data_IF_003958747969
#
_entry.id   IF_003958747969
#
_cell.length_a   1.000
_cell.length_b   1.000
_cell.length_c   1.000
_cell.angle_alpha   90.00
_cell.angle_beta   90.00
_cell.angle_gamma   90.00
#
_symmetry.space_group_name_H-M   'P 1'
#
loop_
_entity.id
_entity.type
_entity.pdbx_description
1 polymer ?
#
# COMPACT_ATOMS: atom_id res chain seq x y z
N UNK A 1 -1.27 -2.99 8.97
CA UNK A 1 -2.33 -4.15 9.30
C UNK A 1 -2.17 -4.60 8.12
N UNK A 2 -2.00 -4.33 6.86
CA UNK A 2 -1.59 -5.24 5.33
C UNK A 2 -0.54 -5.10 4.95
N UNK A 3 0.66 -4.24 5.36
CA UNK A 3 2.24 -4.22 5.30
C UNK A 3 2.99 -5.53 5.08
N UNK A 4 3.66 -5.35 4.18
CA UNK A 4 4.63 -6.55 4.47
C UNK A 4 5.05 -6.51 5.65
N UNK A 5 6.23 -7.89 5.63
CA UNK A 5 6.80 -8.17 7.09
C UNK A 5 7.50 -7.19 7.75
N UNK A 6 8.13 -6.54 9.12
CA UNK A 6 8.61 -5.39 8.87
C UNK A 6 8.40 -4.03 8.85
N UNK A 7 8.07 -3.83 7.25
CA UNK A 7 7.54 -2.85 6.70
C UNK A 7 7.21 -1.10 7.19
N UNK A 8 6.57 -1.72 8.74
CA UNK A 8 6.50 -0.37 8.88
C UNK A 8 7.65 0.04 9.76
N UNK A 9 7.87 -0.56 10.48
CA UNK A 9 9.55 0.13 11.15
C UNK A 9 10.57 0.37 10.26
N UNK A 10 10.58 -0.25 9.47
CA UNK A 10 11.62 -0.25 8.19
C UNK A 10 11.47 1.42 7.03
N UNK A 11 10.18 1.13 7.22
CA UNK A 11 9.53 2.96 6.43
C UNK A 11 9.84 3.80 8.23
N UNK A 12 9.41 3.56 8.95
CA UNK A 12 9.72 4.02 10.28
C UNK A 12 11.39 4.64 10.10
N UNK A 13 12.45 3.91 9.89
CA UNK A 13 13.51 3.95 9.90
C UNK A 13 13.82 5.17 9.05
N UNK A 14 13.32 4.64 7.71
CA UNK A 14 14.11 5.22 6.35
C UNK A 14 13.70 6.42 6.54
N UNK A 15 12.39 7.31 6.19
CA UNK A 15 11.21 8.31 6.56
C UNK A 15 12.25 8.90 7.19
N UNK A 16 12.78 8.73 8.65
CA UNK A 16 12.96 10.03 9.70
C UNK A 16 14.32 9.34 9.86
N UNK A 17 15.50 8.35 9.29
CA UNK A 17 16.53 8.55 9.39
C UNK A 17 17.55 9.38 8.43
N UNK A 18 16.24 9.67 7.02
CA UNK A 18 17.20 9.93 5.58
C UNK A 18 16.27 11.12 5.36
N UNK A 19 15.04 11.46 5.83
CA UNK A 19 14.04 12.75 5.03
C UNK A 19 13.92 13.63 5.73
N UNK A 20 14.24 13.74 7.31
CA UNK A 20 14.17 15.43 7.99
C UNK A 20 12.42 15.97 7.68
N UNK A 21 11.40 14.30 7.73
CA UNK A 21 10.54 15.26 7.66
C UNK A 21 9.59 15.00 9.13
N UNK A 22 8.86 15.59 9.08
CA UNK A 22 7.85 15.73 10.44
C UNK A 22 7.34 14.39 10.26
N UNK A 23 6.75 13.15 10.71
CA UNK A 23 6.55 11.95 10.60
C UNK A 23 5.90 11.65 11.37
N UNK A 24 4.44 11.81 12.09
CA UNK A 24 3.54 11.27 12.71
C UNK A 24 2.90 9.46 11.63
N UNK A 25 3.27 8.52 12.74
CA UNK A 25 2.58 7.34 12.27
C UNK A 25 1.53 6.98 13.47
N UNK A 26 0.91 5.98 12.90
CA UNK A 26 -0.05 5.30 13.31
C UNK A 26 -0.60 4.08 13.14
N UNK A 27 -0.24 3.29 13.94
CA UNK A 27 -0.76 2.00 13.90
C UNK A 27 -2.58 1.80 14.46
N UNK A 28 -2.85 1.40 12.82
CA UNK A 28 -4.02 1.15 12.76
C UNK A 28 -4.58 -0.06 12.45
N UNK A 29 -3.64 -0.86 12.78
CA UNK A 29 -3.31 -2.42 12.65
C UNK A 29 -4.74 -3.14 12.74
N UNK A 30 -5.16 -3.00 14.07
CA UNK A 30 -6.13 -4.49 14.34
C UNK A 30 -7.64 -3.46 13.97
N UNK A 31 -8.07 -2.20 13.46
CA UNK A 31 -9.01 -1.62 13.22
C UNK A 31 -9.19 -2.16 11.47
N UNK A 32 -8.64 -2.17 10.92
CA UNK A 32 -7.95 -2.65 9.34
C UNK A 32 -8.41 -3.94 9.39
N UNK A 33 -7.85 -5.17 10.30
CA UNK A 33 -8.09 -6.20 10.53
C UNK A 33 -9.87 -7.14 10.84
N UNK A 34 -10.18 -5.98 11.73
CA UNK A 34 -11.84 -6.04 12.15
C UNK A 34 -12.20 -5.58 11.01
N UNK A 35 -12.53 -4.44 10.04
CA UNK A 35 -13.64 -4.41 9.68
C UNK A 35 -13.02 -5.23 7.72
N UNK A 36 -12.21 -5.68 7.79
CA UNK A 36 -11.97 -7.05 6.92
C UNK A 36 -12.19 -8.31 7.00
N UNK A 37 -12.59 -8.51 8.38
CA UNK A 37 -13.09 -9.99 9.03
C UNK A 37 -14.14 -10.30 7.85
N UNK A 38 -14.16 -11.54 7.41
CA UNK A 38 -15.50 -12.32 6.84
C UNK A 38 -15.49 -11.45 5.50
N UNK A 39 -15.07 -10.63 5.03
CA UNK A 39 -14.74 -9.91 3.58
C UNK A 39 -13.90 -10.75 2.54
N UNK A 40 -14.64 -11.40 2.02
CA UNK A 40 -14.29 -12.10 0.30
C UNK A 40 -13.82 -11.75 -0.95
N UNK A 41 -15.23 -10.79 -0.87
CA UNK A 41 -15.07 -10.51 -2.34
C UNK A 41 -14.49 -8.69 -2.28
N UNK A 42 -12.97 -9.18 -3.65
CA UNK A 42 -11.61 -8.14 -3.51
C UNK A 42 -12.07 -6.80 -3.80
N UNK A 43 -13.14 -5.99 -4.43
CA UNK A 43 -13.38 -4.64 -4.49
C UNK A 43 -14.04 -4.35 -3.09
N UNK A 44 -14.96 -5.30 -2.41
CA UNK A 44 -15.44 -4.99 -1.04
C UNK A 44 -14.54 -5.03 -0.36
N UNK A 45 -13.26 -5.62 0.08
CA UNK A 45 -11.69 -5.14 0.32
C UNK A 45 -11.36 -3.44 -0.06
N UNK A 46 -11.42 -3.43 -1.12
CA UNK A 46 -10.79 -1.89 -1.69
C UNK A 46 -11.18 -1.46 -1.22
N UNK A 47 -12.68 -1.08 -1.21
CA UNK A 47 -13.71 -0.18 -0.74
C UNK A 47 -13.13 -0.09 0.95
N UNK A 48 -13.39 -0.71 1.81
CA UNK A 48 -13.21 -1.07 3.24
C UNK A 48 -12.15 -0.41 3.66
N UNK A 49 -10.87 -0.43 2.75
CA UNK A 49 -9.52 -0.41 2.76
C UNK A 49 -8.98 1.10 2.61
N UNK A 50 -9.64 1.79 1.77
CA UNK A 50 -9.40 3.10 1.36
C UNK A 50 -11.03 3.73 2.34
N UNK A 51 -11.79 3.35 2.72
CA UNK A 51 -12.84 3.98 3.65
C UNK A 51 -11.73 4.01 5.17
N UNK A 52 -11.57 3.31 5.19
CA UNK A 52 -10.84 2.80 6.68
C UNK A 52 -9.63 3.97 7.02
N UNK A 53 -8.94 3.78 5.73
CA UNK A 53 -7.95 4.92 5.53
C UNK A 53 -8.08 6.09 5.58
N UNK A 54 -8.75 6.03 5.25
CA UNK A 54 -9.61 8.35 4.82
C UNK A 54 -10.29 8.42 6.70
N UNK A 55 -10.62 7.62 6.99
CA UNK A 55 -10.92 7.92 8.10
C UNK A 55 -10.15 8.19 9.29
N UNK A 56 -9.18 6.69 9.62
CA UNK A 56 -7.92 7.25 10.09
C UNK A 56 -7.14 8.46 9.66
N UNK A 57 -7.15 8.73 8.51
CA UNK A 57 -6.48 10.28 8.03
C UNK A 57 -6.97 11.33 8.70
N UNK A 58 -8.21 11.11 8.10
CA UNK A 58 -9.23 12.49 9.25
C UNK A 58 -9.46 12.87 10.51
N UNK A 59 -9.50 11.76 11.42
CA UNK A 59 -9.32 11.37 12.76
C UNK A 59 -7.31 11.92 13.59
N UNK A 60 -6.62 11.81 12.42
CA UNK A 60 -5.22 12.70 12.89
C UNK A 60 -4.76 13.69 12.01
N UNK A 61 -5.51 14.00 11.13
CA UNK A 61 -5.65 15.73 10.50
C UNK A 61 -5.70 16.26 11.39
N UNK A 62 -6.86 16.05 12.03
CA UNK A 62 -7.70 16.98 13.74
C UNK A 62 -7.23 16.87 15.06
N UNK A 63 -6.62 15.53 14.96
CA UNK A 63 -5.23 15.43 16.07
C UNK A 63 -3.68 16.72 16.03
N UNK A 64 -3.47 16.54 14.73
CA UNK A 64 -2.50 17.21 14.65
C UNK A 64 -2.41 18.98 14.82
N UNK A 65 -3.79 19.40 14.15
CA UNK A 65 -4.56 20.44 13.75
C UNK A 65 -4.30 21.33 15.33
N UNK A 66 -5.29 20.41 16.49
CA UNK A 66 -5.16 20.85 18.08
C UNK A 66 -3.93 20.62 18.76
N UNK A 67 -2.88 19.92 18.23
CA UNK A 67 -1.53 19.51 18.99
C UNK A 67 -0.81 20.92 18.37
N UNK A 68 -1.00 21.38 17.32
CA UNK A 68 -0.68 22.30 16.44
C UNK A 68 -1.05 24.37 17.27
N UNK A 69 -2.21 24.11 18.17
CA UNK A 69 -2.84 25.35 18.39
C UNK A 69 -1.94 26.84 18.99
N UNK A 70 -1.27 26.44 19.69
CA UNK A 70 -0.13 26.66 20.46
C UNK A 70 0.94 27.10 19.75
N UNK A 71 1.44 26.59 18.57
CA UNK A 71 2.72 26.57 17.89
C UNK A 71 2.32 27.51 16.80
N UNK A 72 3.82 28.21 16.26
CA UNK A 72 4.04 28.59 15.40
C UNK A 72 2.84 28.04 13.90
N UNK A 73 3.59 26.85 14.07
CA UNK A 73 2.32 25.89 13.15
C UNK A 73 0.91 25.85 13.18
N UNK A 74 0.46 26.74 14.12
CA UNK A 74 -0.94 27.09 14.26
C UNK A 74 -1.80 27.15 12.64
N UNK A 75 -3.20 26.18 12.95
CA UNK A 75 -3.80 26.48 11.91
C UNK A 75 -4.82 25.46 11.28
N UNK A 76 -5.25 25.20 10.05
CA UNK A 76 -5.93 23.82 9.51
C UNK A 76 -5.26 23.60 8.54
N UNK A 77 -4.97 22.16 8.32
CA UNK A 77 -4.68 21.24 7.31
C UNK A 77 -5.38 22.00 5.97
N UNK A 78 -4.64 22.36 4.68
CA UNK A 78 -5.09 22.96 3.88
C UNK A 78 -5.07 21.92 3.35
N UNK A 79 -3.99 21.27 2.98
CA UNK A 79 -3.13 21.13 1.79
C UNK A 79 -3.17 19.47 1.74
N UNK A 80 -3.57 18.32 0.48
CA UNK A 80 -3.03 16.97 0.72
C UNK A 80 -2.08 16.77 -0.74
N UNK A 81 -1.22 16.39 -0.57
CA UNK A 81 -0.14 16.05 -1.30
C UNK A 81 -0.39 14.73 -1.86
N UNK A 82 -0.06 14.15 -2.61
CA UNK A 82 -0.24 12.91 -3.36
C UNK A 82 0.67 12.59 -4.54
N UNK A 83 1.62 11.60 -4.46
CA UNK A 83 2.27 11.54 -5.71
C UNK A 83 2.19 10.26 -6.78
N UNK A 84 0.91 11.18 -7.07
CA UNK A 84 -0.05 11.11 -8.70
C UNK A 84 0.52 10.91 -10.01
N UNK A 85 1.25 9.79 -10.61
CA UNK A 85 2.56 9.94 -11.84
C UNK A 85 0.93 10.01 -13.03
N UNK A 86 1.56 10.38 -14.44
CA UNK A 86 1.40 10.40 -15.28
C UNK A 86 0.66 9.40 -16.31
N UNK A 87 1.45 8.35 -15.74
CA UNK A 87 0.05 6.76 -16.58
C UNK A 87 -1.01 6.40 -15.06
N UNK A 88 -0.88 6.93 -14.34
CA UNK A 88 -2.25 6.99 -13.10
C UNK A 88 -3.43 8.12 -13.87
N UNK A 89 -2.79 9.15 -14.79
CA UNK A 89 -4.09 9.88 -15.25
C UNK A 89 -4.34 9.22 -16.29
N UNK A 90 -3.53 9.31 -17.41
CA UNK A 90 -4.12 8.15 -18.38
C UNK A 90 -5.23 6.90 -17.98
N UNK A 91 -5.24 6.09 -16.90
CA UNK A 91 -5.57 5.22 -16.98
C UNK A 91 -6.89 5.76 -16.45
N UNK A 92 -6.68 6.78 -15.78
CA UNK A 92 -8.19 7.26 -15.03
C UNK A 92 -9.52 7.88 -16.27
N UNK A 93 -8.52 8.51 -17.51
CA UNK A 93 -9.36 9.08 -18.63
C UNK A 93 -9.54 8.17 -19.79
N UNK A 94 -9.12 7.25 -20.26
CA UNK A 94 -9.31 6.44 -20.84
C UNK A 94 -10.59 5.28 -20.62
N UNK A 95 -11.35 5.42 -19.08
CA UNK A 95 -11.84 4.70 -18.42
C UNK A 95 -13.83 5.33 -19.26
N UNK A 96 -13.71 5.81 -19.77
CA UNK A 96 -15.03 6.64 -20.48
C UNK A 96 -15.16 5.69 -21.91
N UNK A 97 -14.86 4.40 -22.21
CA UNK A 97 -15.01 3.35 -23.09
C UNK A 97 -15.87 2.23 -22.71
N UNK A 98 -16.53 1.11 -23.52
CA UNK A 98 -17.66 0.02 -22.98
C UNK A 98 -16.93 -1.36 -22.48
N UNK A 99 -15.61 -0.99 -21.42
CA UNK A 99 -15.26 -2.13 -20.42
C UNK A 99 -15.18 -2.24 -19.58
N UNK A 100 -15.69 -3.24 -18.94
CA UNK A 100 -16.09 -3.62 -17.62
C UNK A 100 -15.47 -2.89 -16.37
N UNK A 101 -16.38 -2.74 -15.44
CA UNK A 101 -15.79 -1.73 -14.37
C UNK A 101 -14.90 -2.69 -13.03
N UNK A 102 -13.65 -2.58 -13.83
CA UNK A 102 -12.75 -3.03 -13.19
C UNK A 102 -11.40 -1.92 -12.61
N UNK A 103 -11.50 -1.61 -11.08
CA UNK A 103 -10.86 -1.02 -10.48
C UNK A 103 -11.95 0.34 -9.83
N UNK A 104 -12.51 0.58 -8.80
CA UNK A 104 -12.66 1.39 -8.02
C UNK A 104 -11.28 2.39 -7.54
N UNK A 105 -11.55 3.44 -8.25
CA UNK A 105 -10.06 4.52 -7.93
C UNK A 105 -9.93 4.41 -6.77
N UNK A 106 -8.56 4.39 -5.87
CA UNK A 106 -7.84 5.23 -4.99
C UNK A 106 -6.53 6.40 -5.07
N UNK A 107 -6.14 6.82 -6.23
CA UNK A 107 -5.39 7.41 -6.73
C UNK A 107 -5.84 8.78 -7.52
N UNK A 108 -6.61 8.49 -8.93
CA UNK A 108 -6.70 9.46 -9.50
C UNK A 108 -8.22 9.95 -9.65
N UNK A 109 -9.21 9.66 -8.93
CA UNK A 109 -10.19 10.20 -8.43
C UNK A 109 -10.38 11.57 -7.99
N UNK A 110 -9.42 12.37 -7.35
CA UNK A 110 -9.63 13.40 -6.35
C UNK A 110 -9.83 12.99 -4.94
N UNK A 111 -9.39 14.42 -4.56
CA UNK A 111 -10.07 13.90 -3.09
C UNK A 111 -11.18 13.31 -2.83
N UNK A 112 -11.54 12.42 -1.53
CA UNK A 112 -12.89 11.85 -1.38
C UNK A 112 -13.94 13.16 -1.00
N UNK A 113 -15.51 13.51 -1.60
CA UNK A 113 -16.01 14.71 -1.33
C UNK A 113 -16.29 14.93 0.11
N UNK A 114 -16.41 14.21 0.96
CA UNK A 114 -15.82 14.62 2.64
C UNK A 114 -14.59 15.00 2.93
N UNK A 115 -13.40 14.79 2.47
CA UNK A 115 -12.37 15.67 2.67
C UNK A 115 -11.99 16.69 2.06
N UNK A 116 -13.13 17.20 0.71
CA UNK A 116 -12.78 18.32 0.70
C UNK A 116 -14.00 19.35 1.02
N UNK A 117 -15.09 18.80 1.59
CA UNK A 117 -15.94 19.80 1.66
C UNK A 117 -16.49 19.57 3.17
N UNK A 118 -15.86 19.00 3.87
CA UNK A 118 -15.68 18.50 5.27
C UNK A 118 -14.56 19.19 5.91
N UNK A 119 -13.23 18.81 6.06
CA UNK A 119 -12.00 19.33 6.14
C UNK A 119 -11.64 20.38 5.46
N UNK A 120 -11.83 21.06 4.24
CA UNK A 120 -11.67 22.09 3.40
C UNK A 120 -10.10 21.58 2.61
N UNK A 121 -10.29 20.57 2.61
CA UNK A 121 -8.65 19.81 1.89
C UNK A 121 -8.38 20.28 0.58
N UNK A 122 -7.54 20.85 0.02
CA UNK A 122 -7.28 21.16 -1.25
C UNK A 122 -6.21 20.44 -1.97
N UNK A 123 -6.23 19.62 -2.81
CA UNK A 123 -5.18 18.55 -3.25
C UNK A 123 -3.83 19.44 -4.43
N UNK A 124 -2.90 18.74 -4.47
CA UNK A 124 -1.29 18.60 -5.04
C UNK A 124 -0.99 17.76 -5.12
N UNK A 125 -0.51 17.61 -6.47
CA UNK A 125 0.21 16.64 -7.33
C UNK A 125 1.27 17.12 -7.87
N UNK A 126 2.54 17.09 -7.19
CA UNK A 126 3.48 17.81 -7.92
C UNK A 126 4.21 16.59 -9.27
N UNK A 127 4.13 15.27 -8.94
CA UNK A 127 4.69 14.15 -10.04
C UNK A 127 3.30 13.89 -11.22
N UNK A 128 2.45 15.07 -11.29
CA UNK A 128 1.18 14.44 -12.18
C UNK A 128 1.59 14.30 -13.27
N UNK A 129 2.40 14.54 -13.99
CA UNK A 129 3.11 14.55 -15.56
C UNK A 129 4.84 13.99 -15.51
N UNK A 130 4.61 13.17 -14.69
CA UNK A 130 5.92 12.25 -14.91
C UNK A 130 5.70 11.13 -14.72
N UNK A 131 6.58 9.97 -15.61
CA UNK A 131 6.65 8.75 -16.07
C UNK A 131 7.45 8.62 -14.62
N UNK A 132 7.19 6.83 -14.59
CA UNK A 132 8.26 6.38 -13.50
C UNK A 132 9.85 6.54 -13.42
N UNK A 133 10.13 6.40 -14.79
CA UNK A 133 11.68 6.77 -14.76
C UNK A 133 11.90 8.14 -14.41
N UNK A 134 11.25 8.85 -14.55
CA UNK A 134 11.68 10.17 -14.32
C UNK A 134 11.78 10.36 -12.81
N UNK A 135 10.66 10.10 -11.91
CA UNK A 135 10.37 10.16 -10.83
C UNK A 135 11.40 9.30 -10.29
N UNK A 136 12.10 7.95 -10.71
CA UNK A 136 13.20 7.84 -9.83
C UNK A 136 14.36 8.38 -10.12
N UNK A 137 14.89 9.30 -11.70
CA UNK A 137 15.81 10.22 -11.85
C UNK A 137 16.05 11.15 -10.84
N UNK A 138 14.78 11.62 -10.29
CA UNK A 138 14.65 12.70 -9.74
C UNK A 138 14.91 12.27 -8.06
N UNK A 139 14.17 11.00 -7.54
CA UNK A 139 14.51 10.87 -6.57
C UNK A 139 15.61 10.18 -6.09
N UNK A 140 16.96 10.00 -7.28
CA UNK A 140 17.92 9.53 -6.89
C UNK A 140 19.18 10.81 -6.76
N UNK A 141 18.26 12.36 -7.85
CA UNK A 141 19.14 13.82 -6.91
C UNK A 141 18.38 14.03 -6.22
N UNK A 142 17.42 13.86 -5.72
CA UNK A 142 17.18 14.15 -4.34
C UNK A 142 17.82 13.19 -2.99
N UNK A 143 18.91 12.07 -3.41
CA UNK A 143 19.55 11.66 -2.62
C UNK A 143 19.10 10.54 -1.59
N UNK A 144 17.93 10.11 -2.67
CA UNK A 144 16.82 8.92 -2.00
C UNK A 144 17.49 7.52 -2.07
N UNK A 145 17.64 6.70 -1.37
CA UNK A 145 18.34 5.32 -1.17
C UNK A 145 18.03 4.36 -2.23
N UNK A 146 18.91 4.09 -3.43
CA UNK A 146 18.74 3.34 -4.43
C UNK A 146 17.33 2.13 -3.71
N UNK A 147 17.46 1.29 -2.76
CA UNK A 147 16.44 0.31 -2.78
C UNK A 147 15.32 0.97 -2.40
N UNK A 148 14.95 1.70 -2.12
CA UNK A 148 13.68 2.53 -2.18
C UNK A 148 13.24 2.88 -3.57
N UNK A 149 14.07 3.66 -4.28
CA UNK A 149 13.57 4.02 -5.41
C UNK A 149 13.45 2.66 -6.71
N UNK A 150 14.24 1.72 -6.66
CA UNK A 150 14.39 0.74 -7.61
C UNK A 150 12.99 -0.60 -6.90
N UNK A 151 12.35 -0.24 -5.59
CA UNK A 151 11.77 -1.14 -4.45
C UNK A 151 10.26 -1.20 -5.83
N UNK A 152 9.93 -2.87 -6.25
CA UNK A 152 8.84 -2.52 -6.94
C UNK A 152 7.70 -2.30 -6.06
N UNK A 153 6.61 -2.47 -7.03
CA UNK A 153 5.66 -1.73 -6.38
C UNK A 153 4.23 -2.63 -5.37
N UNK A 154 4.18 -2.00 -4.58
CA UNK A 154 3.53 -2.29 -3.38
C UNK A 154 1.81 -1.41 -3.53
N UNK A 155 0.35 -2.57 -3.62
CA UNK A 155 -0.47 -2.47 -4.08
C UNK A 155 -1.31 -1.33 -2.72
N UNK A 156 -2.05 -0.27 -2.88
CA UNK A 156 -2.36 0.38 -1.59
C UNK A 156 -3.37 -1.12 -0.18
N UNK A 157 -4.13 -1.57 -1.41
CA UNK A 157 -4.72 -2.70 0.21
C UNK A 157 -3.87 -3.47 0.39
N UNK A 158 -2.34 -3.60 0.37
CA UNK A 158 -1.31 -4.32 0.40
C UNK A 158 -1.74 -5.97 0.11
N UNK A 159 -1.32 -6.71 1.11
CA UNK A 159 -1.31 -8.22 1.30
C UNK A 159 -2.95 -8.31 1.64
N UNK A 160 -3.87 -7.62 1.70
CA UNK A 160 -5.25 -8.03 1.84
C UNK A 160 -5.65 -8.53 0.10
N UNK A 161 -5.56 -8.12 -0.79
CA UNK A 161 -5.86 -8.30 -2.54
C UNK A 161 -4.93 -9.17 -2.53
N UNK A 162 -3.58 -10.01 -1.91
CA UNK A 162 -2.79 -11.12 -2.10
C UNK A 162 -3.17 -12.61 -1.38
N UNK A 163 -4.61 -12.14 -0.50
CA UNK A 163 -5.42 -13.33 0.19
C UNK A 163 -6.69 -13.34 -0.72
N UNK A 164 -6.55 -14.57 -1.06
CA UNK A 164 -7.85 -15.29 -1.80
C UNK A 164 -8.69 -15.62 -0.79
N UNK A 165 -10.28 -14.98 -0.49
CA UNK A 165 -11.36 -15.30 0.40
C UNK A 165 -10.70 -14.04 1.57
N UNK A 166 -11.13 -14.86 2.97
CA UNK A 166 -11.02 -13.98 4.12
C UNK A 166 -9.59 -13.44 4.31
N UNK A 167 -9.74 -12.33 4.93
CA UNK A 167 -8.67 -11.77 5.38
C UNK A 167 -8.50 -11.77 6.84
N UNK A 168 -7.87 -12.73 7.49
CA UNK A 168 -7.75 -12.96 8.97
C UNK A 168 -6.23 -12.42 9.46
N UNK A 169 -6.28 -12.30 10.83
CA UNK A 169 -4.35 -12.13 10.97
C UNK A 169 -3.59 -13.10 11.06
N UNK A 170 -4.16 -13.98 11.06
CA UNK A 170 -3.46 -15.61 11.02
C UNK A 170 -2.56 -15.90 9.82
N UNK A 171 -3.91 -15.60 8.68
CA UNK A 171 -3.59 -15.48 6.57
C UNK A 171 -2.45 -14.79 6.50
N UNK A 172 -2.82 -13.15 7.24
CA UNK A 172 -1.80 -12.05 6.91
C UNK A 172 -0.70 -12.33 7.25
N UNK A 173 -0.17 -12.61 8.83
CA UNK A 173 1.18 -13.59 8.94
C UNK A 173 1.94 -14.27 8.00
N UNK A 174 1.17 -15.64 7.53
CA UNK A 174 1.65 -16.52 6.68
C UNK A 174 2.13 -15.83 5.24
N UNK A 175 0.58 -14.98 4.77
CA UNK A 175 1.20 -14.06 3.75
C UNK A 175 2.46 -13.32 3.65
N UNK A 176 2.90 -12.55 4.46
CA UNK A 176 3.99 -11.60 5.23
C UNK A 176 5.06 -12.51 4.92
N UNK A 177 5.58 -13.62 6.11
CA UNK A 177 6.54 -14.33 5.90
C UNK A 177 7.08 -15.35 4.88
N UNK A 178 5.82 -15.62 3.88
CA UNK A 178 5.98 -16.32 2.63
C UNK A 178 6.38 -15.24 1.57
N UNK A 179 5.80 -13.54 1.88
CA UNK A 179 6.28 -12.64 0.96
C UNK A 179 8.07 -11.94 0.57
N UNK A 180 8.44 -12.24 2.30
CA UNK A 180 9.67 -12.26 2.97
C UNK A 180 10.82 -13.25 2.25
N UNK A 181 10.37 -14.07 2.36
CA UNK A 181 11.42 -15.16 1.73
C UNK A 181 10.85 -15.59 0.44
N UNK A 182 10.20 -15.44 -0.14
CA UNK A 182 10.34 -15.47 -1.77
C UNK A 182 11.48 -13.68 -2.31
N UNK A 183 10.50 -12.54 -1.69
CA UNK A 183 11.00 -11.80 -2.08
C UNK A 183 13.10 -11.96 -1.92
N UNK A 184 12.99 -11.96 -0.63
CA UNK A 184 15.03 -12.30 -0.13
C UNK A 184 15.30 -12.99 -1.34
N UNK A 185 14.73 -14.26 -1.50
CA UNK A 185 15.42 -15.05 -2.06
C UNK A 185 15.49 -14.77 -3.78
N UNK A 186 14.82 -14.17 -4.45
CA UNK A 186 15.18 -13.53 -5.69
C UNK A 186 16.04 -12.98 -5.67
N UNK A 187 15.94 -12.01 -4.63
CA UNK A 187 17.14 -10.67 -4.04
C UNK A 187 18.75 -11.75 -4.23
N UNK A 188 18.82 -12.36 -3.27
CA UNK A 188 20.05 -13.14 -3.35
C UNK A 188 20.28 -13.89 -4.73
N UNK A 189 19.31 -13.79 -5.23
CA UNK A 189 19.38 -14.83 -6.51
C UNK A 189 19.57 -13.40 -7.81
N UNK A 190 19.84 -12.42 -7.23
CA UNK A 190 20.05 -11.19 -8.92
C UNK A 190 19.02 -11.33 -9.27
N UNK A 191 17.66 -11.27 -9.09
CA UNK A 191 16.87 -11.33 -10.05
C UNK A 191 15.77 -10.65 -10.26
N UNK A 192 16.08 -9.34 -8.86
CA UNK A 192 14.56 -8.57 -8.66
C UNK A 192 14.60 -7.68 -9.37
N UNK A 193 15.70 -6.76 -10.01
CA UNK A 193 15.71 -5.74 -11.43
C UNK A 193 15.26 -6.30 -12.43
N UNK A 194 15.34 -7.82 -12.84
CA UNK A 194 15.24 -8.03 -14.31
C UNK A 194 13.13 -7.68 -13.80
N UNK A 195 12.90 -7.86 -12.94
CA UNK A 195 11.30 -8.31 -12.88
C UNK A 195 10.69 -6.85 -12.53
N UNK A 196 9.36 -6.49 -13.38
CA UNK A 196 8.68 -5.49 -12.99
C UNK A 196 7.96 -5.36 -11.72
N UNK A 197 7.73 -6.84 -10.94
CA UNK A 197 7.01 -7.65 -9.92
C UNK A 197 7.20 -8.40 -9.43
N UNK A 198 7.21 -8.74 -8.64
CA UNK A 198 7.16 -10.11 -7.57
C UNK A 198 6.31 -10.07 -6.37
N UNK A 199 5.93 -10.85 -6.06
CA UNK A 199 5.10 -11.38 -4.88
C UNK A 199 4.67 -13.15 -4.33
N UNK A 200 4.55 -12.82 -2.98
CA UNK A 200 3.99 -14.43 -2.39
C UNK A 200 2.36 -14.00 -2.27
N UNK A 201 1.62 -14.78 -3.04
CA UNK A 201 0.09 -14.38 -2.23
C UNK A 201 -0.63 -16.07 -1.46
N UNK A 202 -1.46 -15.52 -1.04
CA UNK A 202 -1.66 -16.75 -0.61
C UNK A 202 -3.82 -17.70 -0.59
N UNK A 203 -3.99 -18.61 -1.45
CA UNK A 203 -4.96 -19.65 -1.34
C UNK A 203 -5.47 -19.74 0.14
N UNK A 204 -6.70 -19.57 0.40
CA UNK A 204 -7.52 -19.87 1.69
C UNK A 204 -7.80 -21.42 1.15
N UNK A 205 -7.50 -22.20 0.16
CA UNK A 205 -7.79 -23.56 0.44
C UNK A 205 -6.52 -24.15 1.20
N UNK A 206 -6.84 -25.84 1.49
CA UNK A 206 -5.87 -26.36 2.30
C UNK A 206 -5.62 -27.63 1.27
N UNK A 207 -4.26 -27.53 1.27
CA UNK A 207 -3.67 -29.06 0.92
C UNK A 207 -3.17 -29.98 2.36
N UNK A 208 -2.95 -31.31 1.80
CA UNK A 208 -2.54 -32.08 2.76
C UNK A 208 -0.65 -32.46 2.43
N UNK A 209 0.01 -32.18 3.74
CA UNK A 209 1.14 -32.60 3.86
C UNK A 209 1.27 -34.01 4.85
N UNK A 210 2.53 -34.10 4.91
CA UNK A 210 3.34 -34.46 5.51
C UNK A 210 5.10 -34.22 6.41
N UNK A 211 4.53 -34.23 7.99
CA UNK A 211 5.56 -33.39 8.60
C UNK A 211 5.54 -34.76 9.73
N UNK A 212 6.70 -35.28 9.62
CA UNK A 212 6.91 -36.77 10.03
C UNK A 212 6.12 -37.40 9.73
N UNK A 213 5.83 -38.30 10.98
CA UNK A 213 4.26 -39.58 10.78
C UNK A 213 2.97 -39.23 10.67
N UNK A 214 3.11 -37.52 10.71
CA UNK A 214 1.49 -36.95 11.13
C UNK A 214 1.05 -36.10 9.52
N UNK A 215 0.21 -36.46 9.29
CA UNK A 215 -0.64 -35.49 8.19
C UNK A 215 -0.84 -34.07 8.82
N UNK A 216 -0.53 -33.16 8.07
CA UNK A 216 -0.96 -31.90 8.36
C UNK A 216 -1.55 -31.06 7.26
N UNK A 217 -2.42 -30.24 7.80
CA UNK A 217 -3.15 -29.39 6.49
C UNK A 217 -2.90 -28.49 6.44
N UNK A 218 -2.10 -27.50 5.49
CA UNK A 218 -1.26 -26.07 5.45
C UNK A 218 -2.04 -25.50 4.34
N UNK A 219 -2.19 -24.16 4.35
CA UNK A 219 -2.56 -23.10 3.03
C UNK A 219 -1.54 -23.60 1.82
N UNK A 220 -2.13 -22.83 1.08
CA UNK A 220 -1.22 -23.16 -0.37
C UNK A 220 -0.75 -21.35 -0.64
N UNK A 221 0.40 -21.45 -0.77
CA UNK A 221 1.61 -19.73 -1.43
C UNK A 221 1.60 -20.08 -2.87
N UNK A 222 0.98 -18.77 -3.00
CA UNK A 222 1.19 -18.71 -4.74
C UNK A 222 2.32 -17.96 -4.76
N UNK A 223 3.60 -18.16 -5.78
CA UNK A 223 4.28 -17.06 -5.97
C UNK A 223 4.33 -16.53 -7.48
N UNK A 224 4.14 -15.45 -7.84
CA UNK A 224 4.13 -14.27 -8.68
C UNK A 224 5.18 -13.33 -8.94
N UNK A 225 5.68 -13.82 -10.48
CA UNK A 225 6.69 -13.13 -10.67
C UNK A 225 6.46 -12.41 -12.04
N UNK A 226 6.34 -11.63 -12.36
CA UNK A 226 5.76 -10.76 -13.94
C UNK A 226 6.96 -9.78 -14.39
N UNK A 227 7.42 -9.48 -15.77
CA UNK A 227 7.86 -8.62 -16.47
C UNK A 227 7.24 -7.87 -17.14
N UNK A 228 6.93 -6.58 -17.09
CA UNK A 228 5.91 -5.84 -17.92
C UNK A 228 7.23 -5.28 -19.00
N UNK A 229 6.67 -5.42 -20.73
CA UNK A 229 7.69 -4.78 -21.45
C UNK A 229 7.00 -3.03 -21.34
#
# INVERSE_FOLDING_TARGET
GCMRLNEFEEVKKNLRDHLSINLTVVDAGELFLSRLAGVTDPEKKRKIIGSTFIDVFEKEAIRIEKEAENTPNSGKVEWFLQGTLYPDVIESLSWRGPSATIKTHHNTGGLPERMMNGQGLRLIEPLRLLFKDEVRAIGRQLGIHESLVNRHPFPGPGIAIRILGDVTKERVEIARKADNIFINMIKEAGLYDQMSQAFAGLDTSRSVGVFGDMRVWGYIVILRAVRTK
#
